data_IF_622944128521
#
_entry.id   IF_622944128521
#
_cell.length_a   1.000
_cell.length_b   1.000
_cell.length_c   1.000
_cell.angle_alpha   90.00
_cell.angle_beta   90.00
_cell.angle_gamma   90.00
#
_symmetry.space_group_name_H-M   'P 1'
#
loop_
_entity.id
_entity.type
_entity.pdbx_description
1 polymer ?
#
# COMPACT_ATOMS: atom_id res chain seq x y z
N UNK A 1 -8.00 4.47 7.66
CA UNK A 1 -9.28 4.43 6.81
C UNK A 1 -9.84 6.11 6.78
N UNK A 2 -10.88 6.31 6.51
CA UNK A 2 -11.67 7.38 6.68
C UNK A 2 -12.40 7.75 7.95
N UNK A 3 -12.74 8.75 8.93
CA UNK A 3 -13.21 8.26 10.11
C UNK A 3 -15.05 8.71 10.11
N UNK A 4 -15.50 8.55 10.83
CA UNK A 4 -16.80 8.28 11.08
C UNK A 4 -17.47 9.46 10.84
N UNK A 5 -16.81 10.87 11.25
CA UNK A 5 -16.83 12.10 10.09
C UNK A 5 -17.41 12.06 8.94
N UNK A 6 -16.43 11.80 8.11
CA UNK A 6 -16.26 12.11 6.74
C UNK A 6 -17.48 10.51 6.48
N UNK A 7 -17.73 9.25 6.89
CA UNK A 7 -18.73 8.73 6.70
C UNK A 7 -19.68 9.35 6.71
N UNK A 8 -20.08 9.84 7.64
CA UNK A 8 -21.68 10.79 7.65
C UNK A 8 -21.90 11.78 7.00
N UNK A 9 -20.69 12.64 6.43
CA UNK A 9 -20.72 13.45 5.57
C UNK A 9 -21.29 12.65 4.29
N UNK A 10 -20.55 12.17 3.45
CA UNK A 10 -20.92 11.00 2.82
C UNK A 10 -22.66 10.41 2.60
N UNK A 11 -22.81 9.63 3.73
CA UNK A 11 -23.87 9.30 4.12
C UNK A 11 -25.32 10.09 3.53
N UNK A 12 -25.10 11.80 4.36
CA UNK A 12 -26.03 12.99 4.07
C UNK A 12 -26.82 12.44 2.53
N UNK A 13 -26.57 12.23 1.37
CA UNK A 13 -26.93 12.16 0.03
C UNK A 13 -26.88 10.59 -0.38
N UNK A 14 -25.50 10.05 0.00
CA UNK A 14 -25.45 8.45 -0.65
C UNK A 14 -25.66 7.71 0.55
N UNK A 15 -26.50 7.40 1.74
CA UNK A 15 -26.04 6.42 2.65
C UNK A 15 -26.76 5.45 2.20
N UNK A 16 -27.96 5.51 1.19
CA UNK A 16 -28.51 3.88 0.99
C UNK A 16 -27.40 3.35 -0.39
N UNK A 17 -26.80 4.08 -0.66
CA UNK A 17 -25.53 3.55 -1.77
C UNK A 17 -24.71 2.50 -1.14
N UNK A 18 -24.47 1.82 -2.42
CA UNK A 18 -23.07 0.19 -1.42
C UNK A 18 -21.70 1.05 -1.40
N UNK A 19 -21.39 0.85 -0.59
CA UNK A 19 -20.00 1.51 -0.02
C UNK A 19 -18.65 0.09 -0.13
N UNK A 20 -19.44 -0.78 0.81
CA UNK A 20 -18.33 -2.11 0.09
C UNK A 20 -19.12 -3.46 -0.25
N UNK A 21 -18.36 -3.90 -1.47
CA UNK A 21 -18.47 -5.40 -2.07
C UNK A 21 -17.64 -6.26 -1.51
N UNK A 22 -17.75 -7.26 -0.56
CA UNK A 22 -17.13 -8.47 -0.14
C UNK A 22 -17.80 -9.88 -0.26
N UNK A 23 -17.15 -10.44 -1.92
CA UNK A 23 -17.50 -11.95 -2.36
C UNK A 23 -18.87 -10.65 -2.84
N UNK A 24 -19.84 -11.62 -2.20
CA UNK A 24 -21.61 -11.43 -3.00
C UNK A 24 -22.49 -10.76 -2.00
N UNK A 25 -21.67 -10.14 -0.93
CA UNK A 25 -22.53 -9.45 0.15
C UNK A 25 -22.25 -7.81 -0.52
N UNK A 26 -23.36 -7.12 0.09
CA UNK A 26 -23.24 -5.68 -0.49
C UNK A 26 -23.41 -5.14 1.15
N UNK A 27 -22.63 -4.41 0.98
CA UNK A 27 -22.61 -2.95 2.36
C UNK A 27 -23.08 -1.77 2.12
N UNK A 28 -24.42 -0.93 2.59
CA UNK A 28 -24.14 0.73 2.35
C UNK A 28 -23.57 1.20 3.11
N UNK A 29 -23.55 2.45 3.04
CA UNK A 29 -22.92 3.45 3.77
C UNK A 29 -23.20 3.64 4.94
N UNK A 30 -24.80 3.18 5.56
CA UNK A 30 -25.48 3.37 6.77
C UNK A 30 -24.55 2.32 7.51
N UNK A 31 -24.38 0.94 6.75
CA UNK A 31 -24.57 -0.56 7.55
C UNK A 31 -22.67 0.21 7.78
N UNK A 32 -22.03 0.71 7.33
CA UNK A 32 -20.55 1.06 7.27
C UNK A 32 -20.31 1.88 8.83
N UNK A 33 -21.34 3.18 8.54
CA UNK A 33 -21.61 3.38 9.83
C UNK A 33 -21.77 3.08 11.27
N UNK A 34 -22.95 2.40 11.28
CA UNK A 34 -23.99 0.99 12.51
C UNK A 34 -22.20 0.59 13.21
N UNK A 35 -21.94 0.10 12.12
CA UNK A 35 -20.81 -0.84 12.36
C UNK A 35 -19.42 -0.48 12.78
N UNK A 36 -19.24 1.09 12.44
CA UNK A 36 -17.92 1.69 12.79
C UNK A 36 -18.10 2.28 14.29
N UNK A 37 -19.62 3.10 14.79
CA UNK A 37 -20.15 3.28 15.74
C UNK A 37 -20.50 2.24 16.86
N UNK A 38 -20.61 1.03 16.90
CA UNK A 38 -20.63 -0.17 17.19
C UNK A 38 -18.93 0.02 18.42
N UNK A 39 -18.35 -0.34 17.36
CA UNK A 39 -16.49 -0.81 17.49
C UNK A 39 -15.90 0.36 18.76
N UNK A 40 -16.60 1.89 18.07
CA UNK A 40 -16.26 2.90 18.84
C UNK A 40 -16.38 2.81 20.30
N UNK A 41 -18.16 2.40 20.13
CA UNK A 41 -18.21 2.18 21.39
C UNK A 41 -17.86 0.79 22.47
N UNK A 42 -17.89 -0.29 21.89
CA UNK A 42 -17.05 -0.92 22.32
C UNK A 42 -15.77 -0.87 22.75
N UNK A 43 -14.89 -0.13 22.34
CA UNK A 43 -13.42 0.55 22.14
C UNK A 43 -13.28 1.41 24.09
N UNK A 44 -14.24 2.05 23.65
CA UNK A 44 -14.16 3.10 24.96
C UNK A 44 -15.35 2.38 26.59
N UNK A 45 -15.19 1.68 26.00
CA UNK A 45 -16.28 0.95 27.20
C UNK A 45 -14.94 -0.10 27.88
N UNK A 46 -14.71 -0.86 27.00
CA UNK A 46 -13.66 -2.25 26.83
C UNK A 46 -12.20 -1.67 27.42
N UNK A 47 -11.76 -0.25 27.00
CA UNK A 47 -10.64 0.13 27.20
C UNK A 47 -10.39 1.67 27.80
N UNK A 48 -8.89 1.57 28.17
CA UNK A 48 -8.95 3.02 28.29
C UNK A 48 -8.05 3.67 27.78
N UNK A 49 -7.76 4.73 27.10
CA UNK A 49 -7.49 5.75 26.54
C UNK A 49 -5.67 5.27 26.50
N UNK A 50 -5.38 5.66 27.04
CA UNK A 50 -4.14 5.18 27.60
C UNK A 50 -3.52 3.81 27.01
N UNK A 51 -4.60 2.63 27.18
CA UNK A 51 -4.41 1.03 27.26
C UNK A 51 -4.06 1.14 25.49
N UNK A 52 -5.04 1.74 24.95
CA UNK A 52 -4.94 2.12 23.16
C UNK A 52 -3.95 3.09 22.58
N UNK A 53 -3.12 3.42 22.90
CA UNK A 53 -2.02 3.92 22.40
C UNK A 53 -1.25 3.85 20.79
N UNK A 54 -1.67 2.30 20.58
CA UNK A 54 -1.66 2.01 19.40
C UNK A 54 -2.04 0.62 19.13
N UNK A 55 -2.38 0.24 17.81
CA UNK A 55 -3.59 -1.05 17.55
C UNK A 55 -2.45 -1.94 16.73
N UNK A 56 -2.18 -3.19 16.55
CA UNK A 56 -1.45 -3.59 15.69
C UNK A 56 -2.58 -4.91 14.69
N UNK A 57 -2.53 -5.13 13.73
CA UNK A 57 -3.69 -5.81 13.05
C UNK A 57 -3.12 -7.31 11.90
N UNK A 58 -3.53 -8.54 12.50
CA UNK A 58 -3.06 -9.57 11.32
C UNK A 58 -4.42 -10.03 10.79
N UNK A 59 -4.72 -9.35 9.91
CA UNK A 59 -5.73 -9.91 8.80
C UNK A 59 -5.92 -9.89 7.16
N UNK A 60 -6.44 -10.66 6.61
CA UNK A 60 -7.14 -9.93 5.34
C UNK A 60 -7.63 -9.17 5.75
N UNK A 61 -8.07 -8.68 4.01
CA UNK A 61 -9.15 -7.59 4.06
C UNK A 61 -10.52 -8.46 4.02
N UNK A 62 -11.43 -7.57 5.03
CA UNK A 62 -12.69 -7.53 5.26
C UNK A 62 -13.33 -6.53 5.80
N UNK A 63 -14.50 -6.37 5.68
CA UNK A 63 -15.58 -5.02 6.23
C UNK A 63 -15.75 -5.12 7.43
N UNK A 64 -15.08 -5.95 8.12
CA UNK A 64 -14.76 -5.63 9.76
C UNK A 64 -13.44 -5.02 10.11
N UNK A 65 -12.23 -5.45 9.57
CA UNK A 65 -11.05 -5.11 9.39
C UNK A 65 -11.29 -3.19 8.93
N UNK A 66 -12.16 -2.68 7.84
CA UNK A 66 -12.55 -1.54 7.27
C UNK A 66 -13.09 -0.79 8.35
N UNK A 67 -14.01 -1.98 9.57
CA UNK A 67 -14.60 -1.01 10.10
C UNK A 67 -14.05 -0.73 11.88
N UNK A 68 -12.90 -1.60 12.04
CA UNK A 68 -12.11 -1.23 13.07
C UNK A 68 -11.19 -0.09 12.57
N UNK A 69 -11.13 -0.27 11.39
CA UNK A 69 -10.25 0.94 11.33
C UNK A 69 -10.44 2.07 11.03
N UNK A 70 -11.41 2.52 10.25
CA UNK A 70 -12.43 3.63 10.66
C UNK A 70 -12.75 4.11 12.13
N UNK A 71 -12.97 3.12 12.95
CA UNK A 71 -13.17 3.54 14.54
C UNK A 71 -11.51 3.92 15.10
N UNK A 72 -10.77 3.39 14.82
CA UNK A 72 -9.22 3.71 15.33
C UNK A 72 -9.15 5.39 14.68
N UNK A 73 -8.96 5.60 13.27
CA UNK A 73 -8.73 6.62 13.07
C UNK A 73 -10.13 7.51 13.22
N UNK A 74 -11.12 7.58 13.83
CA UNK A 74 -11.53 8.36 14.38
C UNK A 74 -11.56 8.54 15.77
N UNK A 75 -10.89 7.98 16.57
CA UNK A 75 -10.33 8.16 17.63
C UNK A 75 -8.86 8.67 18.06
N UNK A 76 -8.56 8.68 16.75
CA UNK A 76 -6.96 8.66 16.86
C UNK A 76 -6.50 8.30 17.35
N UNK A 77 -6.43 6.63 16.89
CA UNK A 77 -5.87 5.73 17.67
C UNK A 77 -4.51 5.17 16.27
N UNK A 78 -3.76 4.95 16.12
CA UNK A 78 -2.60 4.20 15.54
C UNK A 78 -2.74 3.01 15.66
N UNK A 79 -3.20 2.66 14.01
CA UNK A 79 -3.21 0.73 13.47
C UNK A 79 -2.25 1.05 12.66
N UNK A 80 -1.22 -0.49 12.99
CA UNK A 80 -0.49 -0.91 12.13
C UNK A 80 -0.37 -2.28 11.83
N UNK A 81 -1.00 -2.44 10.22
CA UNK A 81 -0.85 -3.81 9.76
C UNK A 81 0.64 -4.20 9.67
N UNK A 82 0.81 -5.97 9.95
CA UNK A 82 1.86 -6.33 10.06
C UNK A 82 1.21 -7.60 9.02
N UNK A 83 1.89 -8.02 8.36
CA UNK A 83 2.05 -8.76 7.00
C UNK A 83 2.01 -10.22 7.79
N UNK A 84 1.14 -11.03 7.41
CA UNK A 84 0.63 -11.99 8.21
C UNK A 84 1.57 -13.34 7.41
N UNK A 85 1.93 -12.77 6.43
CA UNK A 85 2.33 -14.08 5.80
C UNK A 85 4.21 -14.21 6.29
N UNK A 86 4.28 -13.23 7.32
CA UNK A 86 5.63 -13.30 8.13
C UNK A 86 6.10 -14.71 9.21
N UNK A 87 6.64 -15.42 9.53
CA UNK A 87 7.12 -16.20 10.64
C UNK A 87 6.93 -15.74 11.59
N UNK A 88 6.60 -16.54 12.47
CA UNK A 88 5.47 -16.26 13.50
C UNK A 88 6.81 -15.68 14.86
N UNK A 89 7.88 -15.99 14.71
CA UNK A 89 8.86 -15.35 15.54
C UNK A 89 9.43 -13.91 14.98
N UNK A 90 9.35 -13.74 13.77
CA UNK A 90 9.57 -12.45 13.52
C UNK A 90 8.07 -11.00 13.79
N UNK A 91 6.85 -12.13 13.86
CA UNK A 91 5.67 -10.97 13.96
C UNK A 91 5.55 -10.85 15.52
N UNK A 92 6.09 -11.84 16.51
CA UNK A 92 6.25 -11.94 17.71
C UNK A 92 7.10 -10.93 17.89
N UNK A 93 8.23 -10.72 17.38
CA UNK A 93 9.59 -9.81 18.01
C UNK A 93 9.09 -8.01 17.39
N UNK A 94 8.24 -7.89 15.87
CA UNK A 94 7.55 -6.60 15.65
C UNK A 94 6.71 -6.40 17.00
N UNK A 95 5.79 -7.60 17.44
CA UNK A 95 4.76 -7.28 18.74
C UNK A 95 5.38 -6.54 19.57
N UNK A 96 6.49 -6.97 20.04
CA UNK A 96 7.39 -6.66 21.28
C UNK A 96 7.57 -5.38 21.07
N UNK A 97 8.34 -5.14 19.87
CA UNK A 97 9.02 -3.74 19.59
C UNK A 97 7.65 -2.48 19.71
N UNK A 98 6.89 -2.92 18.72
CA UNK A 98 5.50 -1.56 18.73
C UNK A 98 4.80 -1.83 20.21
N UNK A 99 4.56 -2.52 21.09
CA UNK A 99 4.20 -3.00 22.00
C UNK A 99 2.99 -2.23 22.12
N UNK A 100 1.71 -2.82 21.48
CA UNK A 100 0.19 -2.16 21.01
C UNK A 100 -0.04 -2.57 22.02
N UNK A 101 -1.47 -1.99 22.56
CA UNK A 101 -2.44 -2.19 23.72
C UNK A 101 -3.59 -3.07 23.24
N UNK A 102 -3.76 -3.62 22.15
CA UNK A 102 -4.70 -4.28 21.14
C UNK A 102 -3.89 -4.80 19.82
N UNK A 103 -3.91 -5.91 19.73
CA UNK A 103 -3.83 -6.94 18.32
C UNK A 103 -5.13 -7.66 18.13
N UNK A 104 -5.61 -7.39 16.76
CA UNK A 104 -6.92 -7.96 16.01
C UNK A 104 -6.23 -8.88 15.12
N UNK A 105 -6.65 -10.11 14.98
CA UNK A 105 -6.33 -10.99 14.26
C UNK A 105 -7.09 -11.93 13.67
N UNK A 106 -7.37 -12.32 12.66
CA UNK A 106 -8.14 -13.46 11.76
C UNK A 106 -7.71 -14.29 11.93
N UNK A 107 -8.78 -14.99 13.31
CA UNK A 107 -8.34 -16.66 13.68
C UNK A 107 -7.82 -17.65 12.56
N UNK A 108 -8.60 -17.44 11.68
CA UNK A 108 -8.61 -18.20 10.18
C UNK A 108 -7.25 -18.33 9.65
N UNK A 109 -6.13 -17.71 9.73
CA UNK A 109 -5.14 -17.41 9.34
C UNK A 109 -4.11 -18.20 10.10
N UNK A 110 -4.06 -18.87 11.54
CA UNK A 110 -3.27 -19.35 12.56
C UNK A 110 -3.85 -20.45 12.94
N UNK A 111 -3.18 -21.59 13.31
CA UNK A 111 -3.38 -22.37 14.05
C UNK A 111 -3.51 -22.08 15.47
N UNK A 112 -4.17 -22.70 16.31
CA UNK A 112 -4.06 -22.29 17.77
C UNK A 112 -2.48 -22.69 18.47
N UNK A 113 -2.09 -23.21 17.95
CA UNK A 113 -0.53 -23.18 18.33
C UNK A 113 0.06 -21.93 18.09
N UNK A 114 0.38 -21.47 16.93
CA UNK A 114 0.46 -20.49 16.27
C UNK A 114 -0.58 -19.14 16.64
N UNK A 115 -1.16 -18.75 17.50
CA UNK A 115 -1.97 -18.23 18.24
C UNK A 115 -1.32 -18.43 19.60
N UNK A 116 -1.04 -19.26 20.09
CA UNK A 116 -0.11 -19.20 21.42
C UNK A 116 0.95 -18.59 21.39
N UNK A 117 1.66 -18.69 20.39
CA UNK A 117 3.13 -18.51 20.22
C UNK A 117 3.18 -16.74 19.59
N UNK A 118 2.53 -16.49 19.09
CA UNK A 118 2.03 -14.94 19.05
C UNK A 118 1.69 -13.82 20.39
N UNK A 119 0.77 -15.01 20.98
CA UNK A 119 0.30 -14.17 22.20
C UNK A 119 1.60 -13.39 23.21
N UNK A 120 1.97 -12.16 23.50
CA UNK A 120 2.09 -11.30 24.82
C UNK A 120 1.57 -11.18 25.49
N UNK A 121 1.50 -10.96 27.01
CA UNK A 121 1.04 -10.89 28.01
C UNK A 121 0.67 -9.37 28.11
N UNK A 122 1.19 -8.29 27.52
CA UNK A 122 1.10 -6.74 27.72
C UNK A 122 -0.11 -6.64 26.68
N UNK A 123 -0.65 -7.46 25.74
CA UNK A 123 -1.29 -6.97 24.45
C UNK A 123 -2.53 -8.15 24.75
N UNK A 124 -3.57 -7.39 24.55
CA UNK A 124 -5.01 -7.72 24.19
C UNK A 124 -5.03 -8.42 22.58
N UNK A 125 -5.80 -9.53 22.67
CA UNK A 125 -5.83 -10.37 21.89
C UNK A 125 -7.31 -10.16 21.14
N UNK A 126 -7.68 -9.60 20.12
CA UNK A 126 -9.42 -9.85 19.82
C UNK A 126 -9.31 -10.14 18.33
N UNK A 127 -10.38 -11.38 18.12
CA UNK A 127 -10.50 -11.59 16.95
C UNK A 127 -11.45 -9.96 15.70
N UNK A 128 -10.60 -10.23 14.56
CA UNK A 128 -11.09 -9.10 13.68
C UNK A 128 -12.58 -9.15 13.35
N UNK A 129 -13.53 -10.05 13.59
CA UNK A 129 -14.51 -10.93 12.89
C UNK A 129 -15.59 -10.62 14.47
N UNK A 130 -14.80 -10.50 15.92
CA UNK A 130 -15.39 -10.09 17.20
C UNK A 130 -16.58 -9.83 17.26
N UNK A 131 -17.92 -10.09 17.39
CA UNK A 131 -19.02 -9.39 17.67
C UNK A 131 -19.05 -8.44 18.43
N UNK A 132 -18.66 -7.23 18.43
CA UNK A 132 -19.26 -6.03 19.23
C UNK A 132 -20.72 -5.91 19.36
N UNK A 133 -21.15 -5.83 20.62
CA UNK A 133 -22.39 -5.73 21.14
C UNK A 133 -23.21 -5.14 19.96
N UNK A 134 -24.52 -5.62 19.51
CA UNK A 134 -25.68 -5.41 18.56
C UNK A 134 -26.56 -4.43 19.11
N UNK A 135 -25.64 -2.95 18.55
CA UNK A 135 -26.66 -1.90 18.50
C UNK A 135 -27.58 -2.26 17.78
N UNK A 136 -28.48 -2.77 18.32
CA UNK A 136 -30.24 -2.90 17.73
C UNK A 136 -30.50 -1.60 18.17
N UNK A 137 -29.95 -0.61 17.20
CA UNK A 137 -31.10 0.59 16.98
C UNK A 137 -31.99 0.12 15.89
N UNK A 138 -33.48 0.24 15.73
CA UNK A 138 -34.29 0.56 15.32
C UNK A 138 -33.76 1.21 13.55
N UNK A 139 -34.24 0.85 12.27
CA UNK A 139 -34.59 1.20 11.38
C UNK A 139 -34.22 2.51 11.54
N UNK A 140 -33.78 3.48 11.26
CA UNK A 140 -33.69 4.85 11.59
C UNK A 140 -33.20 5.84 12.26
N UNK A 141 -32.29 5.42 13.48
CA UNK A 141 -31.94 5.96 14.08
C UNK A 141 -30.33 5.13 14.44
N UNK A 142 -29.59 7.04 13.05
CA UNK A 142 -28.38 7.06 12.82
C UNK A 142 -27.11 7.14 13.78
N UNK A 143 -27.46 7.50 15.11
CA UNK A 143 -26.62 7.51 16.22
C UNK A 143 -27.02 6.68 17.65
N UNK A 144 -25.78 6.06 18.45
CA UNK A 144 -25.91 5.72 19.12
C UNK A 144 -25.91 6.77 20.51
N UNK A 145 -26.82 6.46 21.53
CA UNK A 145 -27.44 7.59 22.25
C UNK A 145 -25.89 7.64 22.87
N UNK A 146 -24.96 7.04 23.52
CA UNK A 146 -24.17 7.17 24.03
C UNK A 146 -22.95 8.04 23.03
N UNK A 147 -22.74 7.49 21.51
CA UNK A 147 -21.34 7.93 20.73
C UNK A 147 -21.10 9.30 21.21
N UNK A 148 -22.07 10.39 20.94
CA UNK A 148 -22.27 11.77 20.80
C UNK A 148 -21.50 12.44 22.54
N UNK A 149 -21.91 11.91 23.09
CA UNK A 149 -21.38 12.33 24.59
C UNK A 149 -19.34 11.51 24.52
N UNK A 150 -19.55 10.67 24.08
CA UNK A 150 -18.33 9.99 24.34
C UNK A 150 -17.54 10.59 23.29
N UNK A 151 -17.47 11.40 22.12
CA UNK A 151 -17.03 11.86 21.23
C UNK A 151 -16.88 13.11 21.35
N UNK A 152 -17.78 13.44 22.25
CA UNK A 152 -17.47 15.33 22.73
C UNK A 152 -16.21 15.26 24.01
N UNK A 153 -16.27 14.62 24.38
CA UNK A 153 -15.40 14.60 25.68
C UNK A 153 -13.81 13.81 24.79
N UNK A 154 -13.81 13.14 23.51
CA UNK A 154 -12.85 12.89 23.04
C UNK A 154 -11.68 13.43 22.59
N UNK A 155 -10.81 13.64 23.21
CA UNK A 155 -9.56 14.36 22.59
C UNK A 155 -8.38 13.88 22.02
N UNK A 156 -8.40 13.52 20.85
CA UNK A 156 -7.67 12.71 19.44
C UNK A 156 -6.01 13.01 19.90
N UNK A 157 -5.59 11.79 20.20
CA UNK A 157 -4.02 11.65 19.66
C UNK A 157 -3.56 12.58 19.21
N UNK A 158 -2.50 13.14 19.14
CA UNK A 158 -1.16 13.89 17.92
C UNK A 158 -1.29 12.92 16.54
N UNK A 159 -1.09 13.33 15.72
CA UNK A 159 -1.33 12.25 14.35
C UNK A 159 -0.38 11.52 14.38
N UNK A 160 0.36 10.45 14.20
CA UNK A 160 0.80 9.36 13.97
C UNK A 160 0.74 8.15 13.60
N UNK A 161 1.38 7.89 12.52
CA UNK A 161 1.51 6.47 11.14
C UNK A 161 2.45 5.75 11.09
N UNK A 162 2.44 4.57 11.49
CA UNK A 162 3.21 3.94 11.98
C UNK A 162 3.01 2.30 10.75
N UNK A 163 4.64 2.65 9.86
CA UNK A 163 4.20 1.69 8.68
C UNK A 163 5.92 0.75 8.78
N UNK A 164 5.52 -0.53 7.91
CA UNK A 164 6.92 -1.42 8.12
C UNK A 164 6.88 -1.24 6.46
N UNK A 165 8.50 -1.49 6.76
CA UNK A 165 9.12 -1.51 5.17
C UNK A 165 9.17 -2.92 5.00
N UNK A 166 9.03 -3.24 3.57
CA UNK A 166 9.07 -5.09 2.80
C UNK A 166 10.55 -4.82 3.14
N UNK A 167 11.23 -5.44 4.14
CA UNK A 167 12.45 -5.91 3.89
C UNK A 167 13.22 -7.06 3.16
N UNK A 168 13.36 -6.55 2.36
CA UNK A 168 14.01 -8.17 1.39
C UNK A 168 15.08 -8.64 1.70
N UNK A 169 16.20 -7.78 2.63
CA UNK A 169 17.52 -8.37 3.00
C UNK A 169 17.46 -8.12 4.62
N UNK A 170 16.88 -7.81 5.39
CA UNK A 170 17.05 -7.56 6.65
C UNK A 170 15.58 -7.76 7.68
N UNK A 171 15.75 -7.48 8.65
CA UNK A 171 13.91 -7.39 9.32
C UNK A 171 12.90 -6.22 9.27
N UNK A 172 12.16 -6.06 9.21
CA UNK A 172 11.37 -5.08 8.82
C UNK A 172 11.89 -3.91 9.64
N UNK A 173 11.80 -2.43 8.85
CA UNK A 173 12.39 -1.51 9.90
C UNK A 173 10.55 -0.61 10.34
N UNK A 174 10.85 -0.28 11.27
CA UNK A 174 9.57 0.96 11.47
C UNK A 174 9.85 2.28 10.96
N UNK A 175 9.26 2.53 10.19
CA UNK A 175 8.71 3.93 9.68
C UNK A 175 7.70 4.85 10.40
N UNK A 176 8.12 5.96 10.88
CA UNK A 176 7.25 6.63 11.58
C UNK A 176 7.08 7.90 10.85
N UNK A 177 5.70 8.56 10.93
CA UNK A 177 5.00 10.15 10.88
C UNK A 177 4.65 10.69 11.33
N UNK A 178 4.55 11.57 12.07
CA UNK A 178 4.29 12.42 12.86
C UNK A 178 3.23 13.87 12.10
N UNK A 179 3.10 13.74 10.49
CA UNK A 179 2.06 14.44 9.56
C UNK A 179 1.73 13.84 8.75
N UNK A 180 0.36 14.06 8.34
CA UNK A 180 -0.38 13.09 7.40
C UNK A 180 -0.49 14.28 5.69
N UNK A 181 0.47 13.46 4.85
CA UNK A 181 0.23 13.87 3.64
C UNK A 181 -0.62 14.12 2.64
N UNK A 182 -1.16 12.82 3.67
CA UNK A 182 -2.72 12.22 2.73
C UNK A 182 -3.97 13.11 1.56
N UNK A 183 -4.16 14.12 2.43
CA UNK A 183 -4.93 15.28 1.73
C UNK A 183 -4.47 16.24 0.26
N UNK A 184 -3.07 16.56 0.69
CA UNK A 184 -2.09 16.86 -0.33
C UNK A 184 -2.41 15.87 -1.75
N UNK A 185 -1.45 14.46 -1.34
CA UNK A 185 -1.89 13.52 -2.36
C UNK A 185 -2.93 13.04 -2.67
N UNK A 186 -4.38 13.10 -2.03
CA UNK A 186 -5.39 12.52 -2.71
C UNK A 186 -5.89 13.54 -3.45
N UNK A 187 -6.25 15.20 -3.34
CA UNK A 187 -6.41 16.09 -3.72
C UNK A 187 -5.78 15.93 -5.29
N UNK A 188 -4.00 15.69 -5.08
CA UNK A 188 -3.55 15.97 -6.76
C UNK A 188 -3.97 14.80 -7.32
N UNK A 189 -3.91 13.52 -7.19
CA UNK A 189 -4.32 12.54 -7.51
C UNK A 189 -5.48 12.76 -8.24
N UNK A 190 -6.94 12.78 -7.57
CA UNK A 190 -8.21 12.85 -7.69
C UNK A 190 -8.24 14.23 -8.70
N UNK A 191 -7.67 14.85 -8.98
CA UNK A 191 -7.79 16.25 -9.68
C UNK A 191 -6.74 15.84 -10.95
N UNK A 192 -5.48 15.16 -11.09
CA UNK A 192 -5.01 14.87 -12.14
C UNK A 192 -5.93 13.71 -13.10
N UNK A 193 -6.38 12.68 -12.30
CA UNK A 193 -7.21 12.01 -13.22
C UNK A 193 -8.99 11.83 -13.35
N UNK A 194 -9.56 12.91 -12.85
CA UNK A 194 -10.76 13.49 -12.62
C UNK A 194 -11.73 12.22 -11.82
N UNK A 195 -11.39 11.54 -10.71
CA UNK A 195 -11.66 10.61 -9.65
C UNK A 195 -13.00 11.20 -9.49
N UNK A 196 -13.87 10.62 -9.52
CA UNK A 196 -15.29 10.58 -8.64
C UNK A 196 -15.12 9.83 -7.90
N UNK A 197 -17.03 10.01 -6.99
CA UNK A 197 -17.42 9.11 -6.53
C UNK A 197 -17.93 8.04 -7.20
N UNK A 198 -18.06 7.93 -8.75
CA UNK A 198 -18.44 6.57 -9.73
C UNK A 198 -17.78 5.94 -9.99
N UNK A 199 -16.41 6.03 -9.38
CA UNK A 199 -14.82 5.53 -9.86
C UNK A 199 -15.09 3.85 -8.19
N UNK A 200 -15.57 3.55 -8.71
CA UNK A 200 -15.47 2.23 -7.68
C UNK A 200 -13.77 1.52 -7.64
N UNK A 201 -13.47 1.18 -6.80
CA UNK A 201 -12.00 1.02 -6.50
C UNK A 201 -11.78 -0.52 -5.65
N UNK A 202 -11.21 -1.28 -6.85
CA UNK A 202 -10.95 -2.88 -6.82
C UNK A 202 -9.76 -2.90 -5.92
N UNK A 203 -9.26 -3.21 -4.55
CA UNK A 203 -8.87 -3.24 -3.12
C UNK A 203 -8.83 -5.16 -3.53
N UNK A 204 -7.40 -5.09 -4.17
CA UNK A 204 -6.94 -6.44 -4.11
C UNK A 204 -5.48 -6.78 -3.64
N UNK A 205 -4.97 -5.42 -3.31
CA UNK A 205 -3.61 -5.20 -2.28
C UNK A 205 -4.12 -5.27 -0.48
N UNK A 206 -3.44 -6.04 0.38
CA UNK A 206 -3.58 -6.12 1.41
C UNK A 206 -3.80 -5.27 2.43
N UNK A 207 -4.46 -4.44 3.06
CA UNK A 207 -4.61 -3.45 4.16
C UNK A 207 -3.47 -2.88 4.87
N UNK A 208 -2.62 -4.08 5.08
CA UNK A 208 -1.44 -3.80 6.00
C UNK A 208 -0.57 -2.92 5.10
N UNK A 209 -0.62 -3.37 4.09
CA UNK A 209 0.58 -2.47 3.28
C UNK A 209 0.10 -0.82 2.65
N UNK A 210 1.27 0.01 3.06
CA UNK A 210 0.91 1.24 2.66
C UNK A 210 0.09 1.77 1.26
N UNK A 211 -0.25 0.75 0.63
CA UNK A 211 -0.52 1.41 -1.09
C UNK A 211 -1.80 0.80 -0.93
N UNK A 212 -2.42 -0.53 -0.20
CA UNK A 212 -3.66 -1.04 -0.07
C UNK A 212 -4.51 0.04 0.82
N UNK A 213 -3.92 0.27 2.00
CA UNK A 213 -4.44 0.92 2.78
C UNK A 213 -4.90 2.71 2.19
N UNK A 214 -3.88 3.08 1.71
CA UNK A 214 -4.18 4.46 1.33
C UNK A 214 -4.46 4.44 0.41
N UNK A 215 -4.63 3.99 -1.38
CA UNK A 215 -5.21 3.70 -2.18
C UNK A 215 -7.34 3.61 -1.93
N UNK A 216 -7.18 2.67 -0.90
CA UNK A 216 -8.60 2.21 -0.29
C UNK A 216 -9.00 3.77 0.21
N UNK A 217 -8.32 4.12 1.54
CA UNK A 217 -8.89 5.59 2.13
C UNK A 217 -9.08 6.55 1.08
N UNK A 218 -8.61 6.66 0.06
CA UNK A 218 -8.56 8.26 -1.12
C UNK A 218 -9.63 7.51 -1.81
N UNK A 219 -10.05 6.46 -2.20
CA UNK A 219 -11.53 6.20 -2.93
C UNK A 219 -12.44 6.44 -1.84
N UNK A 220 -12.49 5.46 -1.09
CA UNK A 220 -13.64 5.62 0.01
C UNK A 220 -14.14 6.99 0.47
N UNK A 221 -12.65 8.13 0.46
CA UNK A 221 -12.77 8.87 1.10
C UNK A 221 -13.73 9.93 -0.36
N UNK A 222 -13.09 9.80 -0.97
CA UNK A 222 -14.32 10.48 -2.93
C UNK A 222 -15.52 9.87 -2.46
N UNK A 223 -16.27 9.00 -1.77
CA UNK A 223 -17.35 7.89 -1.40
C UNK A 223 -17.50 7.12 -2.62
N UNK A 224 -16.69 6.85 -3.09
CA UNK A 224 -16.62 5.65 -4.53
C UNK A 224 -16.76 4.42 -3.35
N UNK A 225 -17.29 2.87 -3.81
CA UNK A 225 -17.26 2.03 -3.39
C UNK A 225 -15.94 1.15 -3.42
N UNK A 226 -16.13 0.26 -2.43
CA UNK A 226 -14.72 -0.88 -2.44
C UNK A 226 -14.97 -2.36 -2.87
N UNK A 227 -14.82 -2.31 -4.02
CA UNK A 227 -14.29 -4.22 -4.04
C UNK A 227 -13.48 -5.16 -3.40
N UNK A 228 -13.77 -5.86 -1.99
CA UNK A 228 -12.79 -6.42 -2.13
C UNK A 228 -12.52 -8.07 -2.41
N UNK A 229 -11.22 -8.25 -3.12
CA UNK A 229 -11.09 -9.10 -3.65
C UNK A 229 -9.71 -10.09 -2.80
N UNK A 230 -9.67 -11.46 -2.97
CA UNK A 230 -8.35 -11.65 -2.45
C UNK A 230 -7.45 -12.07 -3.64
N UNK A 231 -6.16 -11.38 -3.61
CA UNK A 231 -5.07 -11.68 -4.79
C UNK A 231 -5.42 -13.25 -5.45
N UNK A 232 -5.48 -14.52 -4.66
CA UNK A 232 -5.35 -15.70 -5.10
C UNK A 232 -6.67 -16.46 -5.64
N UNK A 233 -7.75 -15.49 -5.32
CA UNK A 233 -8.98 -15.91 -6.14
C UNK A 233 -8.94 -15.41 -7.54
N UNK A 234 -8.91 -15.97 -8.67
CA UNK A 234 -8.69 -15.52 -9.92
C UNK A 234 -10.39 -15.42 -10.73
N UNK A 235 -10.96 -16.12 -9.79
CA UNK A 235 -12.65 -16.26 -10.61
C UNK A 235 -13.41 -15.04 -9.71
N UNK A 236 -12.65 -14.45 -8.50
CA UNK A 236 -13.68 -13.53 -7.95
C UNK A 236 -12.98 -12.42 -8.52
N UNK A 237 -11.82 -12.40 -9.10
CA UNK A 237 -10.66 -11.02 -9.85
C UNK A 237 -11.64 -10.80 -11.09
N UNK A 238 -11.93 -12.15 -11.72
CA UNK A 238 -12.60 -11.68 -13.34
C UNK A 238 -14.10 -10.94 -12.59
N UNK A 239 -14.42 -11.88 -12.03
CA UNK A 239 -16.06 -11.47 -11.93
C UNK A 239 -16.06 -10.03 -11.43
N UNK A 240 -15.35 -9.55 -10.29
CA UNK A 240 -14.94 -8.36 -9.99
C UNK A 240 -14.89 -6.89 -11.41
N UNK A 241 -13.71 -7.62 -11.79
CA UNK A 241 -13.00 -6.37 -13.28
C UNK A 241 -14.55 -6.68 -14.33
N UNK A 242 -15.37 -7.48 -14.30
CA UNK A 242 -16.58 -7.33 -15.29
C UNK A 242 -17.50 -6.31 -14.91
N UNK A 243 -17.56 -6.11 -13.42
CA UNK A 243 -18.39 -5.09 -12.98
C UNK A 243 -18.47 -3.55 -14.07
N UNK A 244 -19.29 -2.74 -14.16
CA UNK A 244 -18.71 -1.81 -14.85
C UNK A 244 -19.06 -0.54 -13.51
N UNK A 245 -19.12 -0.79 -12.11
CA UNK A 245 -18.92 0.32 -10.87
C UNK A 245 -17.36 -0.08 -11.02
N UNK A 246 -16.31 -0.95 -11.24
CA UNK A 246 -15.05 -1.32 -11.19
C UNK A 246 -14.23 -0.45 -11.76
N UNK A 247 -13.51 0.87 -11.71
CA UNK A 247 -13.04 1.97 -12.18
C UNK A 247 -11.19 1.86 -12.37
N UNK A 248 -11.19 1.98 -11.21
CA UNK A 248 -9.58 1.80 -10.67
C UNK A 248 -9.27 0.69 -9.54
N UNK A 249 -8.00 0.52 -9.04
CA UNK A 249 -7.01 -0.40 -9.04
C UNK A 249 -5.55 0.20 -8.73
N UNK A 250 -4.98 -0.76 -7.64
CA UNK A 250 -2.98 -0.96 -7.61
C UNK A 250 -3.00 -1.72 -7.37
N UNK A 251 -1.70 -2.81 -8.48
CA UNK A 251 -1.52 -3.95 -8.78
C UNK A 251 0.08 -4.01 -8.31
N UNK A 252 0.57 -4.79 -8.20
CA UNK A 252 1.66 -5.44 -8.41
C UNK A 252 2.23 -5.91 -10.11
N UNK A 253 3.66 -5.80 -10.13
CA UNK A 253 3.66 -5.94 -11.27
C UNK A 253 3.58 -7.55 -12.11
N UNK A 254 3.95 -8.39 -10.77
CA UNK A 254 3.36 -9.56 -10.77
C UNK A 254 1.87 -10.09 -11.05
N UNK A 255 1.26 -9.19 -10.58
CA UNK A 255 -0.52 -9.18 -10.47
C UNK A 255 -0.24 -8.81 -11.85
N UNK A 256 -0.48 -7.75 -12.36
CA UNK A 256 -0.84 -7.43 -13.78
C UNK A 256 -0.56 -8.43 -14.73
N UNK A 257 0.94 -8.79 -14.51
CA UNK A 257 1.49 -9.78 -15.71
C UNK A 257 0.65 -11.36 -15.60
N UNK A 258 -0.26 -11.84 -14.94
CA UNK A 258 -1.34 -12.92 -14.15
C UNK A 258 -2.44 -12.81 -15.30
N UNK A 259 -2.59 -11.11 -14.84
CA UNK A 259 -4.20 -10.63 -15.68
C UNK A 259 -3.70 -10.28 -16.94
N UNK A 260 -2.19 -10.20 -17.36
CA UNK A 260 -1.84 -9.98 -18.82
C UNK A 260 -1.85 -11.37 -19.29
N UNK A 261 -1.51 -12.54 -18.73
CA UNK A 261 -1.48 -14.05 -19.52
C UNK A 261 -2.92 -14.31 -19.60
N UNK A 262 -4.00 -14.05 -18.14
CA UNK A 262 -5.23 -14.75 -18.68
C UNK A 262 -5.77 -13.80 -19.67
N UNK A 263 -5.60 -12.73 -20.14
CA UNK A 263 -6.42 -11.51 -21.31
C UNK A 263 -5.84 -12.17 -22.57
N UNK A 264 -4.91 -12.84 -22.46
CA UNK A 264 -4.19 -13.18 -23.80
C UNK A 264 -4.27 -14.71 -23.84
N UNK A 265 -5.51 -15.27 -22.98
CA UNK A 265 -6.02 -16.49 -23.11
C UNK A 265 -6.96 -16.86 -23.45
N UNK A 266 -8.03 -15.51 -22.96
CA UNK A 266 -9.37 -15.55 -22.75
C UNK A 266 -9.71 -14.03 -23.25
N UNK A 267 -11.24 -13.78 -23.61
CA UNK A 267 -11.41 -12.80 -23.60
C UNK A 267 -12.16 -12.27 -22.37
N UNK A 268 -11.00 -11.11 -22.07
CA UNK A 268 -11.01 -10.61 -20.66
C UNK A 268 -12.21 -9.10 -20.51
N UNK A 269 -13.25 -8.67 -20.19
CA UNK A 269 -13.94 -8.51 -20.39
C UNK A 269 -13.45 -7.44 -18.70
N UNK A 270 -13.47 -6.17 -18.96
CA UNK A 270 -13.30 -4.97 -17.75
C UNK A 270 -13.81 -3.66 -18.43
N UNK A 271 -13.70 -2.98 -16.76
CA UNK A 271 -14.07 -1.68 -17.05
C UNK A 271 -13.25 -0.50 -16.14
N UNK A 272 -12.10 -1.35 -15.85
CA UNK A 272 -11.24 -0.49 -15.82
C UNK A 272 -10.52 0.49 -16.42
N UNK A 273 -10.84 2.10 -16.26
CA UNK A 273 -9.62 2.94 -16.37
C UNK A 273 -8.80 3.64 -16.37
N UNK A 274 -8.24 3.12 -14.97
CA UNK A 274 -6.70 3.12 -14.25
C UNK A 274 -6.45 2.16 -13.50
N UNK A 275 -4.73 1.72 -13.43
CA UNK A 275 -4.47 0.99 -12.90
C UNK A 275 -3.17 1.62 -12.42
N UNK A 276 -2.46 1.44 -11.38
CA UNK A 276 -1.48 2.20 -10.72
C UNK A 276 -0.46 0.70 -10.34
N UNK A 277 0.62 0.93 -10.99
CA UNK A 277 1.34 -0.47 -10.96
C UNK A 277 2.72 0.13 -10.23
N UNK A 278 2.95 -0.59 -8.98
CA UNK A 278 4.95 -0.64 -8.41
C UNK A 278 5.10 -1.28 -7.28
N UNK A 279 5.60 -1.01 -6.69
CA UNK A 279 6.33 -2.06 -5.21
C UNK A 279 7.29 -2.59 -5.66
N UNK A 280 7.58 -3.13 -7.00
CA UNK A 280 8.90 -3.98 -7.61
C UNK A 280 8.75 -3.54 -8.86
N UNK A 281 10.13 -3.69 -9.44
CA UNK A 281 10.77 -3.16 -10.78
C UNK A 281 9.21 -4.13 -11.94
N UNK A 282 9.04 -3.09 -12.30
CA UNK A 282 7.96 -3.80 -13.92
C UNK A 282 9.04 -3.75 -15.38
N UNK A 283 9.00 -5.14 -15.68
CA UNK A 283 9.64 -5.43 -16.93
C UNK A 283 9.05 -4.80 -18.42
N UNK A 284 9.57 -4.43 -18.93
CA UNK A 284 9.32 -3.56 -20.14
C UNK A 284 8.65 -4.54 -21.02
N UNK A 285 9.05 -5.46 -21.20
CA UNK A 285 7.79 -6.72 -21.60
C UNK A 285 6.72 -7.05 -21.62
N UNK A 286 6.87 -7.13 -19.98
CA UNK A 286 5.18 -7.01 -19.26
C UNK A 286 4.75 -5.68 -19.73
N UNK A 287 5.37 -4.56 -19.09
CA UNK A 287 4.18 -3.16 -19.33
C UNK A 287 4.05 -3.25 -21.29
N UNK A 288 4.61 -3.98 -22.01
CA UNK A 288 3.94 -3.69 -23.47
C UNK A 288 3.17 -4.89 -23.65
N UNK A 289 3.39 -6.27 -22.85
CA UNK A 289 2.46 -6.80 -22.94
C UNK A 289 0.70 -6.47 -22.21
N UNK A 290 1.18 -6.19 -21.03
CA UNK A 290 -0.50 -5.36 -20.30
C UNK A 290 -0.79 -4.27 -21.23
N UNK A 291 -0.28 -3.54 -22.12
CA UNK A 291 -1.08 -2.71 -23.15
C UNK A 291 -1.52 -3.61 -24.11
N UNK A 292 -1.09 -4.63 -24.79
CA UNK A 292 -1.11 -4.67 -25.78
C UNK A 292 -2.88 -5.65 -25.42
N UNK A 293 -2.75 -6.32 -24.41
CA UNK A 293 -3.95 -6.98 -23.90
C UNK A 293 -5.10 -6.53 -23.16
N UNK A 294 -4.90 -5.50 -22.14
CA UNK A 294 -5.28 -4.50 -21.48
C UNK A 294 -5.91 -3.09 -22.13
N UNK A 295 -5.11 -2.50 -22.91
CA UNK A 295 -4.89 -1.59 -23.78
C UNK A 295 -4.28 -0.52 -22.26
N UNK A 296 -4.92 0.92 -22.88
CA UNK A 296 -3.66 1.47 -22.26
C UNK A 296 -4.63 2.73 -21.08
N UNK A 297 -4.23 1.66 -20.10
CA UNK A 297 -5.19 2.21 -18.35
C UNK A 297 -3.81 2.27 -17.44
N UNK A 298 -2.46 1.86 -17.83
CA UNK A 298 -1.44 1.74 -16.92
C UNK A 298 -0.99 2.79 -16.66
N UNK A 299 -0.44 3.27 -15.46
CA UNK A 299 0.08 4.13 -14.68
C UNK A 299 1.12 3.40 -14.11
N UNK A 300 2.32 3.88 -13.74
CA UNK A 300 3.32 3.13 -12.95
C UNK A 300 3.83 4.27 -11.98
N UNK A 301 4.15 3.63 -10.57
CA UNK A 301 4.93 4.89 -9.73
C UNK A 301 5.81 3.77 -9.31
N UNK A 302 7.25 4.81 -8.85
CA UNK A 302 8.21 4.75 -7.93
C UNK A 302 8.27 5.31 -6.78
N UNK A 303 8.62 4.83 -5.48
CA UNK A 303 8.68 5.12 -4.72
C UNK A 303 8.95 4.11 -3.47
N UNK A 304 9.00 4.06 -1.76
CA UNK A 304 9.06 3.21 -1.02
C UNK A 304 8.24 3.89 0.59
N UNK A 305 8.62 3.03 1.18
CA UNK A 305 7.28 3.08 2.37
C UNK A 305 8.08 4.52 3.25
N UNK A 306 9.52 5.04 3.07
CA UNK A 306 10.26 5.85 3.68
C UNK A 306 9.71 7.54 2.66
N UNK A 307 9.85 7.39 1.71
CA UNK A 307 9.17 8.24 0.75
C UNK A 307 7.85 8.89 -0.01
N UNK A 308 7.10 7.87 0.36
CA UNK A 308 6.15 7.74 -0.20
C UNK A 308 5.98 7.31 -1.81
N UNK A 309 5.13 7.93 -2.46
CA UNK A 309 4.92 7.71 -4.07
C UNK A 309 5.72 9.06 -4.99
N UNK A 310 7.07 8.87 -5.40
CA UNK A 310 7.43 10.12 -5.77
C UNK A 310 7.66 10.24 -7.06
N UNK A 311 7.90 9.48 -8.40
CA UNK A 311 7.73 9.18 -9.32
C UNK A 311 6.76 8.50 -10.19
N UNK A 312 6.22 9.43 -10.85
CA UNK A 312 4.90 8.70 -11.65
C UNK A 312 4.93 8.89 -13.11
N UNK A 313 4.65 7.76 -14.12
CA UNK A 313 4.69 7.46 -15.18
C UNK A 313 3.54 7.02 -15.93
N UNK A 314 3.14 8.09 -16.28
CA UNK A 314 1.00 7.94 -16.89
C UNK A 314 1.34 7.14 -17.79
N UNK A 315 0.18 7.03 -18.25
CA UNK A 315 -0.05 5.72 -19.37
C UNK A 315 0.11 6.11 -20.85
N UNK A 316 0.38 7.53 -21.30
CA UNK A 316 1.17 7.77 -22.54
C UNK A 316 2.35 7.73 -22.05
N UNK A 317 3.15 8.34 -21.29
CA UNK A 317 4.77 7.68 -20.98
C UNK A 317 5.01 7.13 -21.00
N UNK A 318 4.58 5.99 -20.42
CA UNK A 318 4.67 4.27 -20.43
C UNK A 318 4.86 3.50 -21.68
N UNK A 319 4.04 4.24 -22.84
CA UNK A 319 3.94 3.74 -23.99
C UNK A 319 4.59 4.04 -24.99
N UNK A 320 5.21 5.50 -24.87
CA UNK A 320 6.42 6.09 -25.52
C UNK A 320 7.91 5.79 -24.61
N UNK A 321 8.22 5.40 -23.58
CA UNK A 321 9.00 5.26 -22.93
C UNK A 321 9.33 3.98 -22.01
N UNK A 322 9.01 3.45 -22.06
CA UNK A 322 8.74 1.76 -21.52
C UNK A 322 9.57 1.52 -20.52
N UNK A 323 10.92 1.93 -20.78
CA UNK A 323 11.87 1.58 -19.85
C UNK A 323 12.35 2.57 -18.55
N UNK A 324 11.23 3.48 -19.03
CA UNK A 324 11.71 4.39 -17.78
C UNK A 324 10.53 4.34 -16.95
N UNK A 325 10.90 4.86 -15.27
CA UNK A 325 9.27 4.82 -14.48
C UNK A 325 8.87 6.02 -14.04
N UNK A 326 9.33 6.81 -15.27
CA UNK A 326 8.35 8.30 -15.30
C UNK A 326 9.32 9.18 -14.54
N UNK A 327 8.34 10.52 -14.14
CA UNK A 327 8.49 11.80 -13.92
C UNK A 327 8.70 11.85 -12.32
N UNK A 328 9.38 12.82 -11.60
CA UNK A 328 9.34 13.52 -10.28
C UNK A 328 7.68 14.30 -10.52
N UNK A 329 7.08 14.28 -9.42
CA UNK A 329 5.21 15.23 -9.46
C UNK A 329 5.20 15.51 -8.39
N UNK A 330 3.79 16.68 -8.66
CA UNK A 330 3.76 17.29 -7.33
C UNK A 330 4.79 18.08 -6.30
N UNK A 331 6.21 18.58 -7.00
CA UNK A 331 6.87 18.80 -6.15
C UNK A 331 7.76 17.94 -5.35
N UNK A 332 7.60 16.53 -6.01
CA UNK A 332 8.89 15.74 -5.29
C UNK A 332 9.70 16.25 -6.17
N UNK A 333 11.03 16.13 -6.04
CA UNK A 333 12.66 16.07 -6.66
C UNK A 333 13.55 14.87 -6.35
N UNK A 334 13.84 14.61 -7.61
CA UNK A 334 14.62 13.32 -7.67
C UNK A 334 16.34 14.31 -7.97
N UNK A 335 17.42 13.81 -7.48
CA UNK A 335 18.61 13.95 -7.80
C UNK A 335 19.48 12.33 -7.92
N UNK A 336 20.39 12.52 -8.83
CA UNK A 336 21.09 11.83 -8.77
C UNK A 336 22.38 12.02 -8.38
N UNK A 337 22.93 10.96 -7.70
CA UNK A 337 24.21 11.51 -7.32
C UNK A 337 25.46 10.65 -6.74
N UNK A 338 26.71 11.37 -7.00
CA UNK A 338 27.96 10.54 -7.28
C UNK A 338 28.37 9.74 -5.73
N UNK A 339 28.89 8.90 -5.37
CA UNK A 339 29.52 8.40 -4.29
C UNK A 339 29.49 9.03 -3.04
N UNK A 340 30.14 10.72 -3.29
CA UNK A 340 30.39 11.22 -2.55
C UNK A 340 29.14 11.87 -2.10
N UNK A 341 28.31 11.74 -2.60
CA UNK A 341 26.65 12.70 -2.61
C UNK A 341 26.78 13.95 -3.22
N UNK A 342 27.85 13.97 -3.91
CA UNK A 342 27.42 15.72 -5.21
C UNK A 342 26.58 15.21 -6.29
N UNK A 343 25.73 16.11 -6.81
CA UNK A 343 24.74 15.76 -7.64
C UNK A 343 25.45 15.62 -9.30
N UNK A 344 24.19 14.59 -9.62
CA UNK A 344 25.63 14.43 -11.26
C UNK A 344 24.43 15.11 -12.31
N UNK A 345 24.71 15.25 -13.13
CA UNK A 345 23.48 15.72 -14.88
C UNK A 345 23.41 14.57 -15.40
N UNK A 346 22.21 14.98 -16.08
CA UNK A 346 21.43 14.20 -16.86
C UNK A 346 22.42 12.95 -17.53
N UNK A 347 21.98 11.93 -17.54
CA UNK A 347 22.38 10.76 -17.99
C UNK A 347 23.48 10.55 -17.57
N UNK A 348 23.99 11.00 -16.39
CA UNK A 348 24.86 9.89 -15.23
C UNK A 348 24.44 9.49 -14.83
N UNK A 349 25.20 7.73 -13.92
CA UNK A 349 24.75 7.19 -13.24
C UNK A 349 25.37 6.90 -12.22
N UNK A 350 23.86 6.93 -11.20
CA UNK A 350 24.10 7.18 -9.50
C UNK A 350 23.36 6.78 -9.09
N UNK A 351 23.46 6.96 -7.10
CA UNK A 351 22.40 6.58 -6.20
C UNK A 351 21.46 7.59 -6.29
N UNK A 352 20.04 7.06 -6.43
CA UNK A 352 18.98 8.25 -6.41
C UNK A 352 18.83 8.51 -4.90
N UNK A 353 18.40 10.09 -5.38
CA UNK A 353 18.03 10.43 -4.04
C UNK A 353 16.72 11.03 -3.87
N UNK A 354 16.10 11.18 -3.04
CA UNK A 354 14.51 11.83 -2.99
C UNK A 354 14.53 12.76 -2.01
N UNK A 355 13.52 14.16 -2.34
CA UNK A 355 12.94 14.87 -1.57
C UNK A 355 11.60 14.85 -2.03
N UNK A 356 10.83 15.26 -0.74
CA UNK A 356 9.18 14.57 -0.64
C UNK A 356 8.75 15.42 0.09
N UNK A 357 7.31 16.02 0.12
CA UNK A 357 6.42 16.40 1.33
C UNK A 357 5.66 14.63 2.04
N UNK A 358 6.30 13.57 1.31
CA UNK A 358 5.70 12.31 1.86
C UNK A 358 6.90 11.64 2.67
N UNK A 359 8.14 12.21 2.96
CA UNK A 359 9.32 11.66 3.73
C UNK A 359 9.35 10.79 4.67
N UNK A 360 9.36 10.29 5.38
CA UNK A 360 9.61 9.77 6.51
C UNK A 360 9.66 10.83 8.08
N UNK A 361 9.13 10.90 9.10
CA UNK A 361 10.53 11.45 10.08
C UNK A 361 11.26 11.22 10.34
N UNK A 362 11.32 9.33 11.11
CA UNK A 362 12.38 8.89 11.17
C UNK A 362 11.94 7.52 11.31
N UNK A 363 13.27 6.53 11.53
CA UNK A 363 12.51 5.18 12.07
C UNK A 363 12.46 4.87 13.59
N UNK A 364 11.74 3.67 13.33
CA UNK A 364 11.55 3.50 14.95
C UNK A 364 12.44 3.26 15.99
N UNK A 365 13.72 3.28 15.89
CA UNK A 365 15.24 3.38 16.34
C UNK A 365 15.06 4.76 16.46
N UNK A 366 14.44 6.34 16.31
CA UNK A 366 14.75 7.23 16.38
C UNK A 366 16.17 7.67 14.96
N UNK A 367 16.60 6.74 13.88
CA UNK A 367 17.55 6.95 13.38
C UNK A 367 16.68 7.73 12.15
N UNK A 368 17.41 8.84 11.82
CA UNK A 368 16.58 10.21 10.40
C UNK A 368 18.37 9.77 9.32
N UNK A 369 17.90 8.84 8.39
CA UNK A 369 19.45 8.82 7.57
C UNK A 369 18.84 9.57 6.65
N UNK A 370 18.98 11.09 6.30
CA UNK A 370 18.96 12.15 5.37
C UNK A 370 19.93 12.85 5.08
N UNK A 371 20.47 13.18 4.31
CA UNK A 371 21.52 13.97 3.60
C UNK A 371 20.64 15.73 3.40
N UNK A 372 21.58 16.59 3.12
CA UNK A 372 21.21 17.86 2.83
C UNK A 372 21.71 18.14 1.32
N UNK A 373 20.79 18.80 0.74
CA UNK A 373 21.51 18.86 -0.72
C UNK A 373 20.64 20.43 -1.25
N UNK A 374 21.50 21.21 -1.03
CA UNK A 374 20.91 22.98 -1.60
C UNK A 374 19.79 23.33 -0.26
N UNK A 375 20.10 23.36 1.04
CA UNK A 375 19.32 23.23 1.82
C UNK A 375 18.20 22.21 1.92
N UNK A 376 17.82 21.40 1.14
CA UNK A 376 16.66 20.82 0.76
C UNK A 376 17.00 19.04 1.36
N UNK A 377 15.90 18.38 2.28
CA UNK A 377 16.35 16.77 2.92
C UNK A 377 16.15 16.08 1.51
N UNK A 378 16.80 15.22 1.63
CA UNK A 378 16.97 14.32 0.63
C UNK A 378 17.05 12.86 1.43
N UNK A 379 16.18 12.05 1.06
CA UNK A 379 16.30 10.29 1.17
C UNK A 379 17.29 9.42 0.48
N UNK A 380 18.16 9.17 0.66
CA UNK A 380 18.79 8.34 -0.34
C UNK A 380 18.06 6.98 -0.33
N UNK A 381 17.74 6.49 -1.75
CA UNK A 381 17.38 4.93 -2.14
C UNK A 381 18.13 4.30 -2.25
N UNK A 382 17.45 2.91 -1.47
CA UNK A 382 18.64 1.84 -2.25
C UNK A 382 18.62 1.53 -3.47
N UNK A 383 18.07 2.24 -4.44
CA UNK A 383 18.33 1.86 -5.83
C UNK A 383 18.90 3.17 -6.53
N UNK A 384 19.94 2.46 -7.87
CA UNK A 384 20.98 3.22 -9.03
C UNK A 384 19.61 3.68 -9.88
N UNK A 385 20.49 4.69 -10.28
CA UNK A 385 19.84 4.79 -11.97
C UNK A 385 20.55 5.82 -12.42
N UNK A 386 19.71 6.39 -13.79
CA UNK A 386 19.78 7.92 -14.40
C UNK A 386 18.36 8.66 -14.33
N UNK A 387 19.21 10.10 -14.42
CA UNK A 387 17.38 11.03 -15.07
C UNK A 387 18.34 11.59 -16.94
N UNK A 388 17.67 11.38 -17.79
CA UNK A 388 17.08 11.58 -18.90
C UNK A 388 17.40 13.56 -19.09
N UNK A 389 17.38 13.73 -20.24
CA UNK A 389 17.70 15.50 -20.60
C UNK A 389 15.61 15.82 -20.22
N UNK A 390 14.67 14.82 -20.43
CA UNK A 390 13.82 15.25 -20.05
C UNK A 390 13.05 14.93 -18.61
N UNK A 391 13.90 14.68 -18.07
CA UNK A 391 13.37 14.54 -16.63
C UNK A 391 12.97 12.93 -16.25
N UNK A 392 12.86 12.54 -16.86
CA UNK A 392 12.65 10.68 -16.89
C UNK A 392 13.18 9.67 -15.81
N UNK A 393 13.19 9.10 -15.15
CA UNK A 393 14.22 8.18 -14.04
C UNK A 393 14.05 6.97 -14.53
N UNK A 394 15.38 6.55 -15.20
CA UNK A 394 15.58 5.17 -14.96
C UNK A 394 16.45 4.50 -14.07
N UNK A 395 15.67 3.06 -13.38
CA UNK A 395 16.37 2.20 -12.79
C UNK A 395 17.38 1.25 -13.89
N UNK A 396 18.44 1.09 -12.65
CA UNK A 396 19.38 0.44 -13.13
C UNK A 396 19.86 -1.01 -11.87
N UNK A 397 19.42 -0.75 -10.62
CA UNK A 397 19.70 -2.01 -10.46
C UNK A 397 19.12 -2.17 -8.53
N UNK A 398 19.06 -2.25 -7.55
CA UNK A 398 18.34 -2.38 -6.66
C UNK A 398 19.81 -2.61 -4.99
N UNK A 399 20.58 -2.18 -4.81
CA UNK A 399 21.67 -2.68 -4.19
C UNK A 399 21.74 -1.56 -2.85
N UNK A 400 22.16 -2.42 -1.81
CA UNK A 400 22.32 -2.21 -0.63
C UNK A 400 23.46 -2.27 -0.08
N UNK A 401 24.30 -3.13 -0.27
CA UNK A 401 25.25 -3.82 -0.23
C UNK A 401 26.74 -3.94 -0.57
N UNK A 402 26.44 -4.33 -2.49
CA UNK A 402 27.37 -4.27 -3.31
C UNK A 402 27.15 -3.37 -4.34
N UNK A 403 28.43 -2.79 -4.58
CA UNK A 403 28.48 -1.83 -6.17
C UNK A 403 28.72 -2.64 -7.30
N UNK A 404 27.38 -2.20 -7.78
CA UNK A 404 27.18 -2.90 -9.01
C UNK A 404 27.19 -1.79 -10.03
N UNK A 405 28.22 -1.39 -10.75
CA UNK A 405 28.20 -0.69 -11.88
C UNK A 405 27.16 -1.05 -13.06
N UNK A 406 26.76 -2.22 -12.82
CA UNK A 406 26.36 -2.78 -13.84
C UNK A 406 24.29 -3.14 -14.25
N UNK A 407 24.00 -1.95 -15.38
CA UNK A 407 22.29 -2.36 -15.05
C UNK A 407 21.79 -3.47 -15.24
N UNK A 408 21.34 -3.95 -13.89
CA UNK A 408 20.92 -5.45 -13.61
C UNK A 408 19.22 -5.61 -14.74
N UNK A 409 18.43 -4.48 -14.20
CA UNK A 409 17.47 -4.76 -15.19
C UNK A 409 17.69 -4.53 -16.32
N UNK A 410 18.33 -3.84 -17.17
CA UNK A 410 18.83 -4.11 -18.65
C UNK A 410 19.43 -5.29 -18.90
N UNK A 411 20.25 -5.95 -18.09
CA UNK A 411 20.87 -7.50 -18.39
C UNK A 411 19.67 -8.48 -18.38
N UNK A 412 18.43 -8.34 -17.16
CA UNK A 412 16.95 -9.25 -16.99
C UNK A 412 16.55 -8.80 -18.20
N UNK A 413 16.30 -7.73 -18.22
CA UNK A 413 15.47 -7.54 -19.85
C UNK A 413 15.95 -8.56 -21.04
N UNK A 414 17.45 -8.66 -21.16
CA UNK A 414 17.29 -9.36 -22.56
C UNK A 414 17.20 -10.68 -22.35
N UNK A 415 17.56 -11.20 -20.83
CA UNK A 415 17.52 -12.25 -20.73
C UNK A 415 15.83 -13.17 -20.92
N UNK A 416 15.35 -11.89 -20.50
CA UNK A 416 13.72 -12.27 -20.56
C UNK A 416 13.23 -12.20 -22.02
N UNK A 417 13.85 -11.76 -22.77
CA UNK A 417 13.42 -12.02 -24.31
C UNK A 417 14.25 -13.16 -24.93
N UNK A 418 14.86 -13.99 -24.02
CA UNK A 418 14.73 -15.22 -25.21
C UNK A 418 13.47 -16.03 -24.90
N UNK A 419 13.30 -16.70 -25.84
CA UNK A 419 12.56 -18.11 -26.11
C UNK A 419 12.22 -18.97 -24.82
N UNK A 420 13.07 -19.25 -24.66
CA UNK A 420 13.17 -20.10 -23.73
C UNK A 420 13.23 -19.85 -21.94
N UNK A 421 13.05 -18.41 -21.52
CA UNK A 421 13.10 -18.01 -20.40
C UNK A 421 11.76 -17.49 -19.60
N UNK A 422 11.10 -17.62 -19.39
CA UNK A 422 10.07 -17.27 -18.73
C UNK A 422 10.19 -16.40 -17.85
N UNK A 423 10.82 -16.26 -16.75
CA UNK A 423 11.14 -15.12 -15.99
C UNK A 423 12.32 -15.79 -15.43
N UNK A 424 13.57 -14.28 -14.81
CA UNK A 424 14.29 -14.15 -14.41
C UNK A 424 14.66 -12.88 -13.22
N UNK A 425 15.44 -13.48 -12.22
CA UNK A 425 15.98 -12.04 -11.52
C UNK A 425 17.39 -12.31 -11.35
N UNK A 426 18.35 -11.22 -11.22
CA UNK A 426 19.66 -10.95 -10.73
C UNK A 426 20.08 -10.04 -9.90
N UNK A 427 20.67 -11.13 -8.62
CA UNK A 427 20.74 -10.85 -7.29
C UNK A 427 22.33 -10.59 -6.93
N UNK A 428 22.97 -9.04 -7.42
CA UNK A 428 24.10 -9.01 -6.59
C UNK A 428 24.23 -9.66 -5.29
N UNK A 429 25.53 -10.80 -4.88
CA UNK A 429 25.82 -11.32 -3.87
C UNK A 429 27.37 -11.03 -3.86
N UNK A 430 27.92 -10.94 -2.06
CA UNK A 430 29.37 -11.51 -1.94
C UNK A 430 29.41 -11.91 -1.22
N UNK A 431 30.60 -13.24 -1.94
CA UNK A 431 30.76 -14.18 -1.55
C UNK A 431 32.38 -14.66 -0.97
N UNK A 432 32.62 -14.99 -0.38
CA UNK A 432 33.82 -14.70 0.03
C UNK A 432 35.04 -13.77 -0.30
N UNK A 433 34.58 -12.20 -0.02
CA UNK A 433 35.03 -10.88 -0.47
C UNK A 433 35.01 -10.79 -1.51
N UNK A 434 34.24 -11.11 -2.95
CA UNK A 434 34.40 -11.15 -4.42
C UNK A 434 33.17 -10.80 -4.15
N UNK A 435 32.73 -10.19 -5.65
CA UNK A 435 31.40 -9.55 -5.56
C UNK A 435 30.88 -10.78 -6.79
N UNK A 436 29.88 -11.58 -6.86
CA UNK A 436 29.08 -12.00 -7.88
C UNK A 436 27.60 -11.56 -7.88
N UNK A 437 27.32 -11.60 -9.50
CA UNK A 437 25.87 -12.06 -9.61
C UNK A 437 24.89 -13.01 -9.88
N UNK A 438 23.86 -13.61 -8.96
CA UNK A 438 23.54 -14.95 -9.00
C UNK A 438 22.18 -14.62 -9.92
N UNK A 439 22.05 -15.73 -10.37
CA UNK A 439 21.10 -15.25 -11.39
C UNK A 439 20.04 -16.91 -10.96
N UNK A 440 18.76 -16.52 -10.66
CA UNK A 440 17.90 -17.43 -10.58
C UNK A 440 16.44 -16.82 -11.59
N UNK A 441 16.48 -18.11 -12.71
CA UNK A 441 15.80 -18.06 -13.86
C UNK A 441 14.77 -19.55 -13.51
N UNK A 442 13.26 -19.35 -14.45
CA UNK A 442 12.94 -20.10 -14.99
C UNK A 442 12.45 -20.17 -16.47
N UNK A 443 12.17 -21.59 -17.12
CA UNK A 443 12.32 -21.61 -18.25
C UNK A 443 11.41 -22.99 -18.81
N UNK A 444 10.87 -22.66 -20.06
CA UNK A 444 9.91 -23.74 -20.56
C UNK A 444 10.34 -24.57 -20.83
N UNK A 445 9.86 -25.93 -20.50
CA UNK A 445 10.21 -27.04 -20.68
C UNK A 445 10.01 -27.74 -22.11
#
# INVERSE_FOLDING_TARGET
MITLRRLNEIAITRGNDICIIDKERQYTWYDIIRRTESRIVFLRRAFNPEQLRSVCYLSKNSVDLICWLAAFATLGIPANGLDYSLPIETLRGLLIKINPGLMLVSFSLYSPDELNKLHVRTITMLAVDAPTDPVIGSIGEFHHPELESLLATHIPAPFRSVSLTSGTSSAPKIVLRYNSFDARRFDWFTQRFNFTHHDGFLLILPLYHAAGNGWARMFMGLGASLHLVDQDDESALIQALSLNSVKATVMTPNLVSRLTKLASETVLHHYLRWVLVGGSYFPVKSKIAAYTHLGHIFNEYYGCTETGVNVLSESSDMFECPGSVGRAFDGNKIRILDEDNVPLKAGNRGKIAVASYMLMDEYGDGSRPFIEIDSERYFLMADYGYLDDNGRLFLMNRNSEIKCEQDIYHIEEHLRALPCITDVALIPIRQQNKDHIRCIFSAKH
#
